data_IF_240294686233
#
_entry.id   IF_240294686233
#
_cell.length_a   1.000
_cell.length_b   1.000
_cell.length_c   1.000
_cell.angle_alpha   90.00
_cell.angle_beta   90.00
_cell.angle_gamma   90.00
#
_symmetry.space_group_name_H-M   'P 1'
#
loop_
_entity.id
_entity.type
_entity.pdbx_description
1 polymer ?
#
# COMPACT_ATOMS: atom_id res chain seq x y z
N UNK A 1 -26.62 -26.14 -34.19
CA UNK A 1 -26.31 -27.32 -33.72
C UNK A 1 -25.68 -26.56 -32.16
N UNK A 2 -25.95 -26.21 -31.84
CA UNK A 2 -25.47 -25.72 -30.25
C UNK A 2 -25.04 -26.77 -29.42
N UNK A 3 -23.97 -26.16 -29.07
CA UNK A 3 -22.71 -27.18 -28.19
C UNK A 3 -23.07 -27.41 -26.88
N UNK A 4 -23.30 -28.09 -26.14
CA UNK A 4 -24.00 -29.07 -25.21
C UNK A 4 -22.96 -28.93 -23.85
N UNK A 5 -21.62 -28.83 -24.40
CA UNK A 5 -20.50 -28.34 -23.46
C UNK A 5 -20.65 -27.35 -23.26
N UNK A 6 -20.84 -26.24 -23.67
CA UNK A 6 -20.59 -25.07 -24.02
C UNK A 6 -21.88 -24.46 -22.60
N UNK A 7 -22.72 -25.02 -22.72
CA UNK A 7 -24.45 -25.02 -21.51
C UNK A 7 -23.56 -25.40 -20.16
N UNK A 8 -23.03 -26.94 -20.26
CA UNK A 8 -22.91 -27.00 -18.82
C UNK A 8 -21.79 -26.05 -18.22
N UNK A 9 -20.75 -25.77 -19.17
CA UNK A 9 -19.40 -25.16 -18.34
C UNK A 9 -20.23 -23.84 -17.83
N UNK A 10 -21.25 -22.90 -18.43
CA UNK A 10 -21.53 -22.13 -18.08
C UNK A 10 -22.98 -21.89 -17.04
N UNK A 11 -23.62 -23.09 -16.94
CA UNK A 11 -24.44 -23.11 -15.97
C UNK A 11 -23.70 -23.65 -15.07
N UNK A 12 -22.44 -24.20 -14.97
CA UNK A 12 -21.30 -24.41 -13.81
C UNK A 12 -20.68 -23.29 -13.36
N UNK A 13 -20.52 -22.64 -13.62
CA UNK A 13 -19.67 -21.00 -13.43
C UNK A 13 -20.81 -20.04 -13.08
N UNK A 14 -21.76 -20.22 -13.66
CA UNK A 14 -23.05 -19.36 -12.80
C UNK A 14 -23.60 -19.29 -11.64
N UNK A 15 -23.49 -20.89 -11.45
CA UNK A 15 -24.16 -21.91 -10.12
C UNK A 15 -22.74 -21.45 -8.99
N UNK A 16 -21.75 -21.37 -9.16
CA UNK A 16 -20.51 -20.55 -8.57
C UNK A 16 -20.45 -19.36 -8.19
N UNK A 17 -20.98 -18.45 -9.26
CA UNK A 17 -21.26 -17.33 -8.98
C UNK A 17 -22.35 -16.72 -7.75
N UNK A 18 -23.21 -17.74 -7.92
CA UNK A 18 -24.10 -16.94 -6.99
C UNK A 18 -23.99 -17.67 -5.77
N UNK A 19 -23.32 -18.37 -5.45
CA UNK A 19 -23.00 -19.25 -3.83
C UNK A 19 -21.76 -18.23 -3.38
N UNK A 20 -20.77 -17.56 -3.96
CA UNK A 20 -20.20 -16.41 -3.52
C UNK A 20 -20.93 -14.83 -2.93
N UNK A 21 -22.54 -15.13 -3.01
CA UNK A 21 -22.62 -13.45 -3.25
C UNK A 21 -23.81 -13.87 -1.95
N UNK A 22 -24.67 -15.26 -1.90
CA UNK A 22 -25.06 -15.91 -0.59
C UNK A 22 -24.24 -16.28 0.56
N UNK A 23 -23.30 -16.06 0.72
CA UNK A 23 -22.42 -16.44 1.63
C UNK A 23 -22.12 -14.52 2.39
N UNK A 24 -22.69 -13.66 2.04
CA UNK A 24 -23.18 -12.70 2.63
C UNK A 24 -24.86 -12.01 3.17
N UNK A 25 -25.98 -12.60 3.26
CA UNK A 25 -26.81 -12.24 3.86
C UNK A 25 -27.13 -12.98 5.10
N UNK A 26 -27.33 -12.08 5.82
CA UNK A 26 -27.79 -12.49 7.10
C UNK A 26 -26.29 -12.55 8.29
N UNK A 27 -26.21 -10.71 8.77
CA UNK A 27 -25.81 -10.47 9.92
C UNK A 27 -27.39 -9.75 10.33
N UNK A 28 -27.67 -10.19 11.61
CA UNK A 28 -29.03 -9.57 11.93
C UNK A 28 -28.29 -8.57 13.10
N UNK A 29 -28.95 -7.57 12.36
CA UNK A 29 -28.68 -6.05 13.05
C UNK A 29 -29.52 -6.16 14.54
N UNK A 30 -28.37 -6.27 15.64
CA UNK A 30 -28.80 -6.13 16.91
C UNK A 30 -27.97 -4.60 17.15
N UNK A 31 -29.21 -3.46 17.14
CA UNK A 31 -28.98 -2.25 17.10
C UNK A 31 -28.83 -2.11 18.75
N UNK A 32 -27.25 -2.23 19.41
CA UNK A 32 -27.27 -1.65 20.47
C UNK A 32 -26.15 -0.46 20.42
N UNK A 33 -27.22 0.57 20.94
CA UNK A 33 -26.56 1.71 21.29
C UNK A 33 -25.23 1.99 22.17
N UNK A 34 -24.31 2.22 21.61
CA UNK A 34 -23.00 2.72 22.53
C UNK A 34 -22.41 3.83 21.38
N UNK A 35 -22.26 5.14 22.01
CA UNK A 35 -21.64 6.40 21.73
C UNK A 35 -20.19 6.44 22.17
N UNK A 36 -19.34 5.80 21.18
CA UNK A 36 -17.67 7.32 20.86
C UNK A 36 -17.25 6.60 20.30
N UNK A 37 -16.46 7.05 19.35
CA UNK A 37 -15.25 7.03 18.44
C UNK A 37 -15.42 6.52 16.84
N UNK A 38 -15.70 7.65 15.95
CA UNK A 38 -15.55 7.33 14.27
C UNK A 38 -14.62 6.03 13.94
N UNK A 39 -15.22 4.92 13.14
CA UNK A 39 -14.04 3.95 12.62
C UNK A 39 -14.71 4.67 11.05
N UNK A 40 -13.78 5.20 10.37
CA UNK A 40 -13.84 5.12 8.95
C UNK A 40 -13.59 3.95 8.10
N UNK A 41 -14.39 3.23 7.82
CA UNK A 41 -14.43 2.03 7.13
C UNK A 41 -14.08 2.51 5.65
N UNK A 42 -13.03 3.14 5.16
CA UNK A 42 -12.81 3.15 3.83
C UNK A 42 -12.66 2.04 2.63
N UNK A 43 -13.63 0.89 2.44
CA UNK A 43 -12.98 -0.17 1.45
C UNK A 43 -12.46 0.57 0.24
N UNK A 44 -11.53 0.53 0.17
CA UNK A 44 -10.62 0.47 -1.57
C UNK A 44 -10.53 -0.50 -2.15
N UNK A 45 -11.49 -0.98 -2.93
CA UNK A 45 -11.27 -2.00 -3.93
C UNK A 45 -10.35 -1.52 -4.86
N UNK A 46 -9.51 -1.28 -4.89
CA UNK A 46 -8.16 -1.27 -6.35
C UNK A 46 -7.99 -2.53 -6.76
N UNK A 47 -7.70 -2.94 -7.94
CA UNK A 47 -7.63 -4.66 -8.32
C UNK A 47 -5.68 -3.86 -8.54
N UNK A 48 -5.07 -4.96 -7.62
CA UNK A 48 -3.54 -4.45 -8.41
C UNK A 48 -3.31 -5.87 -8.68
N UNK A 49 -2.16 -6.09 -9.75
CA UNK A 49 -1.91 -7.64 -9.79
C UNK A 49 -0.98 -7.32 -9.04
N UNK A 50 -1.28 -8.36 -7.72
CA UNK A 50 0.08 -8.48 -7.02
C UNK A 50 1.07 -9.34 -7.68
N UNK A 51 2.09 -8.99 -8.11
CA UNK A 51 3.76 -9.81 -7.98
C UNK A 51 3.85 -10.13 -7.46
N UNK A 52 3.79 -11.61 -7.32
CA UNK A 52 4.19 -12.42 -5.50
C UNK A 52 5.74 -11.58 -5.49
N UNK A 53 5.61 -11.63 -3.87
CA UNK A 53 6.43 -11.07 -3.41
C UNK A 53 6.37 -9.25 -3.23
N UNK A 54 5.19 -8.39 -3.99
CA UNK A 54 5.47 -7.00 -4.16
C UNK A 54 4.47 -6.66 -3.15
N UNK A 55 5.39 -5.61 -1.95
CA UNK A 55 4.50 -5.09 -1.04
C UNK A 55 4.37 -3.62 -1.08
N UNK A 56 2.87 -3.25 -1.02
CA UNK A 56 2.36 -2.45 -1.23
C UNK A 56 2.15 -1.34 0.24
N UNK A 57 2.35 -0.44 0.84
CA UNK A 57 2.48 0.02 1.89
C UNK A 57 2.19 1.32 1.66
N UNK A 58 1.07 1.99 2.63
CA UNK A 58 1.09 3.58 2.90
C UNK A 58 0.34 4.27 3.83
N UNK A 59 1.00 5.59 4.52
CA UNK A 59 0.66 5.86 5.19
C UNK A 59 0.19 7.51 5.19
N UNK A 60 -0.11 8.44 6.07
CA UNK A 60 -0.75 9.51 5.97
C UNK A 60 -0.18 10.17 7.59
N UNK A 61 0.46 11.49 7.40
CA UNK A 61 1.01 12.18 8.58
C UNK A 61 0.76 13.67 8.57
N UNK A 62 0.13 14.36 9.32
CA UNK A 62 -1.34 15.44 9.01
C UNK A 62 -1.23 15.33 7.38
N UNK A 63 -1.28 16.20 6.21
CA UNK A 63 -1.56 16.38 5.26
C UNK A 63 -0.87 16.18 3.75
N UNK A 64 0.58 15.00 4.94
CA UNK A 64 1.46 14.17 3.44
C UNK A 64 0.90 13.21 4.04
N UNK A 65 0.64 12.37 2.40
CA UNK A 65 0.40 10.88 1.89
C UNK A 65 2.04 10.30 1.34
N UNK A 66 1.99 8.99 1.49
CA UNK A 66 3.17 7.86 1.02
C UNK A 66 2.35 6.71 0.43
N UNK A 67 2.44 6.70 -0.76
CA UNK A 67 2.40 5.13 -0.86
C UNK A 67 3.43 4.89 -1.85
N UNK A 68 4.03 3.32 -1.10
CA UNK A 68 5.21 2.88 -1.44
C UNK A 68 5.45 1.50 -2.11
N UNK A 69 5.34 1.25 -3.53
CA UNK A 69 5.48 -0.54 -3.26
C UNK A 69 7.00 -0.95 -3.39
N UNK A 70 7.25 -2.02 -2.83
CA UNK A 70 8.01 -2.41 -2.80
C UNK A 70 8.30 -3.80 -3.07
N UNK A 71 9.24 -4.10 -4.64
CA UNK A 71 9.58 -5.41 -4.81
C UNK A 71 10.78 -5.86 -4.83
N UNK A 72 10.84 -7.04 -3.90
CA UNK A 72 11.88 -8.04 -3.54
C UNK A 72 12.87 -8.19 -5.15
N UNK A 73 14.19 -8.24 -4.85
CA UNK A 73 15.74 -8.79 -5.41
C UNK A 73 16.43 -9.05 -4.41
N UNK A 74 17.57 -10.01 -5.33
CA UNK A 74 18.58 -10.54 -4.74
C UNK A 74 19.46 -9.88 -3.05
N UNK A 75 18.78 -9.79 -2.26
CA UNK A 75 19.17 -9.40 -1.11
C UNK A 75 18.93 -7.50 -1.25
N UNK A 76 18.51 -6.93 -2.13
CA UNK A 76 18.39 -5.79 -2.35
C UNK A 76 16.20 -5.71 -2.25
N UNK A 77 16.06 -4.44 -2.40
CA UNK A 77 14.70 -4.24 -2.82
C UNK A 77 14.58 -2.80 -3.74
N UNK A 78 13.90 -3.00 -4.85
CA UNK A 78 13.55 -2.02 -5.30
C UNK A 78 12.18 -1.21 -5.03
N UNK A 79 12.21 0.16 -5.13
CA UNK A 79 11.13 0.92 -4.25
C UNK A 79 10.66 1.60 -5.45
N UNK A 80 9.37 2.09 -4.93
CA UNK A 80 8.73 3.07 -5.99
C UNK A 80 7.33 3.94 -4.85
N UNK A 81 7.85 5.07 -4.77
CA UNK A 81 7.49 5.62 -3.94
C UNK A 81 6.41 7.03 -4.50
N UNK A 82 5.10 7.54 -3.94
CA UNK A 82 4.73 8.04 -4.45
C UNK A 82 4.82 9.59 -3.14
N UNK A 83 4.94 10.49 -2.89
CA UNK A 83 4.49 11.18 -1.81
C UNK A 83 3.87 12.81 -2.11
N UNK A 84 2.95 12.94 -1.52
CA UNK A 84 2.59 13.81 -1.02
C UNK A 84 2.36 14.80 -0.19
N UNK A 85 1.86 16.23 -0.57
CA UNK A 85 1.69 17.43 0.83
C UNK A 85 3.07 17.54 1.49
N UNK A 86 3.90 17.89 0.32
CA UNK A 86 4.89 18.23 1.09
C UNK A 86 5.19 19.25 1.28
N UNK A 87 6.15 20.29 1.94
CA UNK A 87 6.05 21.67 1.40
C UNK A 87 7.46 22.09 0.37
N UNK A 88 7.21 22.75 -0.72
CA UNK A 88 7.77 23.66 -1.21
C UNK A 88 8.78 23.94 -1.02
N UNK A 89 9.98 23.49 -1.92
CA UNK A 89 11.37 23.33 -1.53
C UNK A 89 12.00 22.96 -0.37
N UNK A 90 11.31 21.85 0.04
CA UNK A 90 11.89 20.86 1.09
C UNK A 90 12.86 19.85 0.48
N UNK A 91 13.77 19.65 0.92
CA UNK A 91 14.84 18.72 0.62
C UNK A 91 14.62 17.01 1.51
N UNK A 92 14.20 16.24 0.56
CA UNK A 92 13.65 15.45 1.37
C UNK A 92 14.81 13.84 0.91
N UNK A 93 14.59 12.99 1.57
CA UNK A 93 15.04 11.62 1.34
C UNK A 93 14.14 10.47 1.91
N UNK A 94 14.00 9.48 1.03
CA UNK A 94 12.93 7.71 1.58
C UNK A 94 14.16 7.57 1.80
N UNK A 95 14.24 6.76 3.13
CA UNK A 95 15.38 5.75 3.88
C UNK A 95 14.39 5.05 4.33
N UNK A 96 15.01 3.48 4.48
CA UNK A 96 14.56 2.45 4.25
C UNK A 96 15.17 1.94 5.45
N UNK A 97 14.44 1.56 6.64
CA UNK A 97 15.24 1.29 7.96
C UNK A 97 15.26 -0.47 8.25
N UNK A 98 16.15 -1.30 8.42
CA UNK A 98 15.79 -2.58 8.55
C UNK A 98 15.78 -2.62 10.10
N UNK A 99 15.15 -4.33 10.35
CA UNK A 99 14.79 -4.70 11.83
C UNK A 99 15.91 -4.54 12.76
N UNK A 100 17.00 -4.18 12.64
CA UNK A 100 18.31 -3.89 13.29
C UNK A 100 18.58 -2.33 13.24
N UNK A 101 17.77 -1.48 12.87
CA UNK A 101 17.50 0.12 13.19
C UNK A 101 18.47 0.90 12.33
N UNK A 102 19.00 0.30 11.09
CA UNK A 102 20.02 0.34 10.63
C UNK A 102 19.27 1.35 8.91
N UNK A 103 19.39 2.25 8.70
CA UNK A 103 19.41 3.14 7.89
C UNK A 103 19.69 3.46 6.35
N UNK A 104 19.40 2.67 5.29
CA UNK A 104 19.59 2.92 3.99
C UNK A 104 18.69 3.94 2.99
N UNK A 105 19.03 4.74 2.26
CA UNK A 105 18.62 5.88 1.76
C UNK A 105 18.59 5.24 0.34
N UNK A 106 17.38 5.38 -0.15
CA UNK A 106 16.67 5.25 -1.27
C UNK A 106 16.81 5.74 -2.50
N UNK A 107 17.04 7.19 -2.29
CA UNK A 107 16.72 8.23 -2.95
C UNK A 107 16.69 9.82 -2.33
N UNK A 108 16.93 10.82 -3.21
CA UNK A 108 16.25 11.83 -2.57
C UNK A 108 16.15 13.16 -3.24
N UNK A 109 15.86 14.28 -2.88
CA UNK A 109 14.77 15.23 -4.31
C UNK A 109 14.48 16.29 -3.39
N UNK A 110 14.11 17.12 -4.01
CA UNK A 110 13.15 18.78 -3.75
C UNK A 110 11.97 18.51 -3.86
N UNK A 111 11.07 18.94 -2.71
CA UNK A 111 9.93 18.75 -3.51
C UNK A 111 9.23 20.34 -4.07
N UNK A 112 8.39 19.74 -5.17
CA UNK A 112 8.15 20.67 -6.07
C UNK A 112 6.48 21.16 -5.41
N UNK A 113 5.84 22.89 -5.42
CA UNK A 113 4.94 22.92 -5.39
C UNK A 113 3.38 22.82 -5.90
N UNK A 114 2.77 21.73 -5.58
CA UNK A 114 1.33 21.69 -5.79
C UNK A 114 1.41 19.58 -6.40
N UNK A 115 2.65 19.47 -6.40
CA UNK A 115 3.07 17.95 -7.20
C UNK A 115 2.98 16.86 -6.21
N UNK A 116 2.75 16.08 -6.84
CA UNK A 116 3.17 14.60 -5.67
C UNK A 116 4.39 14.17 -6.28
N UNK A 117 5.49 13.99 -5.46
CA UNK A 117 6.81 13.46 -6.08
C UNK A 117 6.78 12.33 -6.06
N UNK A 118 7.08 11.51 -7.19
CA UNK A 118 6.87 10.13 -8.02
C UNK A 118 8.79 9.48 -7.78
N UNK A 119 9.30 9.01 -6.91
CA UNK A 119 10.46 8.54 -6.83
C UNK A 119 10.96 7.12 -7.05
N UNK A 120 11.64 6.58 -7.82
CA UNK A 120 12.19 4.91 -8.05
C UNK A 120 13.70 5.09 -7.34
N UNK A 121 13.57 4.30 -6.27
CA UNK A 121 14.70 3.93 -5.48
C UNK A 121 15.06 2.68 -5.16
N UNK A 122 16.37 2.54 -4.76
CA UNK A 122 16.58 0.74 -3.93
C UNK A 122 17.50 1.08 -2.65
N UNK A 123 16.93 -0.05 -2.10
CA UNK A 123 17.99 -0.26 -0.47
C UNK A 123 18.46 -1.38 -0.84
N UNK A 124 19.72 -1.57 0.29
CA UNK A 124 20.62 -2.72 0.54
C UNK A 124 19.87 -3.30 1.79
N UNK A 125 18.55 -3.93 1.44
CA UNK A 125 18.08 -4.17 2.99
C UNK A 125 16.88 -5.46 2.04
N UNK A 126 16.92 -6.77 2.46
CA UNK A 126 15.96 -7.70 2.05
C UNK A 126 14.76 -7.31 2.41
N UNK A 127 13.59 -7.64 1.70
CA UNK A 127 12.17 -7.06 1.98
C UNK A 127 11.88 -7.47 3.30
N UNK A 128 12.05 -8.81 4.13
CA UNK A 128 11.91 -9.36 4.76
C UNK A 128 12.94 -8.91 6.28
N UNK A 129 13.78 -8.13 6.25
CA UNK A 129 14.49 -7.47 6.85
C UNK A 129 13.86 -6.16 7.24
N UNK A 130 13.15 -5.12 6.38
CA UNK A 130 12.20 -4.11 6.04
C UNK A 130 11.93 -3.76 7.57
N UNK A 131 12.13 -2.68 8.30
CA UNK A 131 10.87 -2.46 9.74
C UNK A 131 9.95 -0.87 9.54
N UNK A 132 11.00 0.34 8.33
CA UNK A 132 10.07 0.88 8.27
C UNK A 132 10.96 1.65 6.99
N UNK A 133 9.61 2.73 6.58
CA UNK A 133 10.46 2.74 5.12
C UNK A 133 9.57 4.30 5.72
N UNK A 134 10.59 5.50 5.45
CA UNK A 134 10.32 6.51 6.06
C UNK A 134 10.63 8.02 4.73
N UNK A 135 10.15 8.99 4.86
CA UNK A 135 10.32 10.36 4.41
C UNK A 135 10.80 11.01 5.30
N UNK A 136 12.06 11.33 5.14
CA UNK A 136 12.78 12.65 6.36
C UNK A 136 13.72 13.08 5.65
N UNK A 137 14.05 14.90 6.00
CA UNK A 137 14.93 15.50 5.89
C UNK A 137 16.14 15.33 5.97
N UNK A 138 17.16 16.39 5.19
CA UNK A 138 18.25 15.40 5.33
C UNK A 138 19.00 15.70 6.76
N UNK A 139 18.55 16.44 7.64
CA UNK A 139 18.91 16.91 9.27
C UNK A 139 18.22 15.78 10.00
N UNK A 140 17.55 15.00 9.68
CA UNK A 140 16.68 13.77 10.17
C UNK A 140 15.64 13.87 10.68
N UNK A 141 14.79 14.67 10.37
CA UNK A 141 13.67 14.99 10.95
C UNK A 141 12.71 13.89 10.13
N UNK A 142 11.90 13.18 10.88
CA UNK A 142 11.10 12.13 9.72
C UNK A 142 9.53 13.19 9.51
N UNK A 143 9.32 12.93 8.27
CA UNK A 143 8.22 13.86 7.70
C UNK A 143 7.02 12.97 7.74
N UNK A 144 7.00 11.25 7.80
CA UNK A 144 6.16 10.55 7.46
C UNK A 144 6.81 8.58 7.78
N UNK A 145 6.11 8.40 8.07
CA UNK A 145 6.74 7.02 8.21
C UNK A 145 5.70 5.88 7.80
N UNK A 146 6.24 4.97 7.63
CA UNK A 146 5.15 3.53 6.97
C UNK A 146 5.84 1.93 7.35
N UNK A 147 4.99 1.75 8.50
CA UNK A 147 5.49 0.02 8.39
C UNK A 147 4.91 -0.96 7.65
N UNK A 148 5.91 -1.61 6.43
CA UNK A 148 5.48 -2.81 5.69
C UNK A 148 4.55 -3.83 6.49
#
# INVERSE_FOLDING_TARGET
MHDPILERTLRRVRAESARAHRRRGGVAAAVSATVLAGVLVCGVQWGHRSVPGEQLVTAASGEIHMTATVSPADGWVRLHATVAGLRPDERCQLVVTDSRGRRFVAGGWVATRGDDTTLSGAALVASSDIAAISVITPDGQVLISATP
#
